data_IF_267678900944
#
_entry.id   IF_267678900944
#
_cell.length_a   1.000
_cell.length_b   1.000
_cell.length_c   1.000
_cell.angle_alpha   90.00
_cell.angle_beta   90.00
_cell.angle_gamma   90.00
#
_symmetry.space_group_name_H-M   'P 1'
#
loop_
_entity.id
_entity.type
_entity.pdbx_description
1 polymer ?
#
# COMPACT_ATOMS: atom_id res chain seq x y z
N UNK A 1 -14.33 20.19 -16.10
CA UNK A 1 -13.44 18.43 -15.97
C UNK A 1 -14.29 18.15 -14.94
N UNK A 2 -15.30 17.79 -14.52
CA UNK A 2 -15.51 16.97 -13.15
C UNK A 2 -15.70 15.60 -13.12
N UNK A 3 -14.75 15.42 -11.27
CA UNK A 3 -14.18 14.33 -11.15
C UNK A 3 -15.17 12.76 -11.01
N UNK A 4 -15.14 11.90 -11.58
CA UNK A 4 -16.04 10.78 -11.14
C UNK A 4 -16.28 10.07 -9.68
N UNK A 5 -15.17 11.25 -8.70
CA UNK A 5 -15.88 10.96 -7.20
C UNK A 5 -16.97 11.25 -7.10
N UNK A 6 -17.46 12.79 -7.70
CA UNK A 6 -18.83 13.04 -7.23
C UNK A 6 -20.27 11.75 -7.80
N UNK A 7 -20.15 11.02 -8.65
CA UNK A 7 -20.74 10.13 -9.00
C UNK A 7 -21.11 8.91 -8.15
N UNK A 8 -20.43 8.51 -7.54
CA UNK A 8 -20.84 7.63 -6.10
C UNK A 8 -21.51 8.26 -4.63
N UNK A 9 -21.21 9.29 -4.39
CA UNK A 9 -21.44 10.41 -3.45
C UNK A 9 -22.98 11.04 -4.02
N UNK A 10 -23.27 10.77 -5.35
CA UNK A 10 -24.22 11.85 -5.87
C UNK A 10 -25.37 10.40 -5.87
N UNK A 11 -25.45 9.02 -5.21
CA UNK A 11 -26.45 8.00 -5.57
C UNK A 11 -26.59 8.53 -3.84
N UNK A 12 -25.66 8.27 -2.60
CA UNK A 12 -26.18 8.94 -1.64
C UNK A 12 -26.98 10.16 -1.69
N UNK A 13 -26.30 11.02 -2.26
CA UNK A 13 -26.81 12.68 -2.31
C UNK A 13 -28.20 12.70 -3.35
N UNK A 14 -29.12 11.57 -3.44
CA UNK A 14 -30.43 11.69 -4.20
C UNK A 14 -31.23 10.70 -3.55
N UNK A 15 -30.74 9.91 -2.40
CA UNK A 15 -31.72 9.04 -2.18
C UNK A 15 -32.56 9.23 -1.30
N UNK A 16 -33.01 10.55 -0.35
CA UNK A 16 -34.21 11.05 0.36
C UNK A 16 -35.23 11.27 -0.64
N UNK A 17 -35.07 11.62 -1.75
CA UNK A 17 -36.01 12.54 -2.73
C UNK A 17 -36.16 11.63 -4.12
N UNK A 18 -35.93 9.97 -4.45
CA UNK A 18 -35.72 9.23 -5.25
C UNK A 18 -36.91 8.29 -4.82
N UNK A 19 -37.21 7.64 -6.16
CA UNK A 19 -38.47 6.88 -6.47
C UNK A 19 -38.23 5.40 -5.81
N UNK A 20 -38.63 4.38 -5.12
CA UNK A 20 -38.72 2.82 -4.96
C UNK A 20 -38.02 1.95 -6.08
N UNK A 21 -38.26 2.74 -7.27
CA UNK A 21 -37.86 2.35 -8.68
C UNK A 21 -35.97 2.12 -8.63
N UNK A 22 -35.75 3.74 -7.97
CA UNK A 22 -34.42 3.74 -8.10
C UNK A 22 -33.56 2.98 -6.79
N UNK A 23 -34.18 2.37 -6.13
CA UNK A 23 -33.83 2.22 -4.79
C UNK A 23 -33.62 0.67 -5.13
N UNK A 24 -34.71 0.33 -5.87
CA UNK A 24 -34.80 -0.94 -6.29
C UNK A 24 -33.54 -1.09 -6.88
N UNK A 25 -33.15 -0.75 -8.05
CA UNK A 25 -32.08 -0.69 -9.16
C UNK A 25 -30.40 -0.79 -8.11
N UNK A 26 -30.71 0.11 -7.22
CA UNK A 26 -28.89 0.08 -5.96
C UNK A 26 -29.05 -1.08 -5.61
N UNK A 27 -30.31 -1.71 -4.96
CA UNK A 27 -30.30 -2.30 -4.27
C UNK A 27 -29.74 -3.83 -5.28
N UNK A 28 -30.39 -3.68 -6.17
CA UNK A 28 -29.97 -4.90 -6.84
C UNK A 28 -28.29 -5.16 -8.14
N UNK A 29 -28.07 -3.83 -7.60
CA UNK A 29 -26.34 -3.37 -8.07
C UNK A 29 -25.94 -4.00 -7.01
N UNK A 30 -25.90 -3.68 -5.67
CA UNK A 30 -25.23 -3.46 -4.48
C UNK A 30 -24.96 -4.95 -3.82
N UNK A 31 -26.37 -6.00 -4.36
CA UNK A 31 -26.27 -7.41 -3.90
C UNK A 31 -25.44 -8.14 -5.45
N UNK A 32 -25.10 -7.62 -6.55
CA UNK A 32 -24.11 -8.45 -7.42
C UNK A 32 -22.91 -7.75 -6.90
N UNK A 33 -22.43 -6.59 -6.51
CA UNK A 33 -21.04 -6.14 -5.86
C UNK A 33 -21.16 -6.95 -4.21
N UNK A 34 -21.86 -7.67 -3.53
CA UNK A 34 -21.40 -8.46 -2.68
C UNK A 34 -21.25 -9.80 -2.82
N UNK A 35 -21.28 -10.10 -4.44
CA UNK A 35 -20.69 -11.33 -4.45
C UNK A 35 -19.03 -10.75 -5.49
N UNK A 36 -18.80 -10.07 -5.48
CA UNK A 36 -17.11 -9.42 -6.34
C UNK A 36 -16.30 -10.17 -5.89
N UNK A 37 -15.20 -10.76 -6.83
CA UNK A 37 -14.23 -11.23 -6.55
C UNK A 37 -13.40 -9.95 -5.90
N UNK A 38 -13.41 -8.78 -6.30
CA UNK A 38 -12.65 -7.75 -5.82
C UNK A 38 -13.37 -7.12 -4.68
N UNK A 39 -11.84 -8.01 -3.54
CA UNK A 39 -12.05 -7.63 -1.92
C UNK A 39 -12.63 -6.32 -1.49
N UNK A 40 -11.91 -5.44 -1.82
CA UNK A 40 -13.14 -4.02 -1.77
C UNK A 40 -14.63 -3.65 -2.36
N UNK A 41 -14.59 -4.27 -3.68
CA UNK A 41 -15.91 -3.55 -3.85
C UNK A 41 -16.71 -4.00 -3.43
N UNK A 42 -16.61 -5.77 -2.90
CA UNK A 42 -17.95 -6.47 -1.94
C UNK A 42 -17.73 -6.21 -0.20
N UNK A 43 -16.53 -5.30 -0.30
CA UNK A 43 -16.41 -4.66 1.23
C UNK A 43 -17.47 -3.84 1.64
N UNK A 44 -17.40 -3.00 0.17
CA UNK A 44 -18.62 -1.55 0.41
C UNK A 44 -19.43 -1.83 0.01
N UNK A 45 -19.97 -2.76 -0.49
CA UNK A 45 -21.45 -3.36 -1.31
C UNK A 45 -22.23 -3.84 0.33
N UNK A 46 -21.53 -4.66 0.81
CA UNK A 46 -21.91 -5.43 2.04
C UNK A 46 -22.47 -4.13 3.09
N UNK A 47 -21.40 -3.18 3.45
CA UNK A 47 -21.41 -1.93 4.11
C UNK A 47 -23.09 -1.17 3.63
N UNK A 48 -22.72 -0.65 2.28
CA UNK A 48 -24.00 0.14 1.99
C UNK A 48 -25.29 -0.68 1.76
N UNK A 49 -25.30 -2.25 1.90
CA UNK A 49 -26.33 -2.89 1.58
C UNK A 49 -27.37 -2.97 2.55
N UNK A 50 -26.76 -3.10 3.65
CA UNK A 50 -27.87 -2.56 4.89
C UNK A 50 -28.39 -1.49 5.38
N UNK A 51 -27.74 -0.32 5.23
CA UNK A 51 -28.34 0.92 5.27
C UNK A 51 -28.91 1.02 4.48
N UNK A 52 -29.43 0.93 3.07
CA UNK A 52 -30.16 1.64 1.97
C UNK A 52 -31.23 0.34 2.31
N UNK A 53 -30.98 -1.02 2.80
CA UNK A 53 -32.21 -2.02 3.00
C UNK A 53 -32.80 -1.53 4.41
N UNK A 54 -32.58 -1.08 5.44
CA UNK A 54 -33.02 -0.55 6.47
C UNK A 54 -33.85 1.08 6.28
N UNK A 55 -33.60 2.01 5.06
CA UNK A 55 -34.03 3.15 4.87
C UNK A 55 -35.69 2.76 4.04
N UNK A 56 -35.25 1.68 3.45
CA UNK A 56 -36.63 1.07 2.49
C UNK A 56 -37.74 0.23 3.72
N UNK A 57 -37.02 -0.10 4.56
CA UNK A 57 -37.56 -0.60 5.64
C UNK A 57 -38.59 0.32 5.98
N UNK A 58 -37.86 1.63 6.42
CA UNK A 58 -38.30 2.84 6.98
C UNK A 58 -39.51 3.21 6.41
N UNK A 59 -39.33 3.72 5.12
CA UNK A 59 -39.78 4.25 4.10
C UNK A 59 -41.12 3.42 3.51
N UNK A 60 -41.13 2.05 3.67
CA UNK A 60 -42.38 0.93 3.56
C UNK A 60 -42.19 1.10 1.76
N UNK A 61 -40.78 0.83 1.08
CA UNK A 61 -40.96 0.32 0.29
C UNK A 61 -40.95 -1.21 -0.14
N UNK A 62 -41.83 -1.64 -0.72
CA UNK A 62 -41.81 -3.43 -0.74
C UNK A 62 -41.11 -4.46 -1.80
N UNK A 63 -41.14 -3.27 -2.85
CA UNK A 63 -39.99 -4.23 -3.71
C UNK A 63 -38.69 -4.92 -3.76
N UNK A 64 -38.20 -3.71 -2.70
CA UNK A 64 -37.15 -3.75 -1.76
C UNK A 64 -37.06 -4.43 -0.69
N UNK A 65 -38.09 -4.07 0.31
CA UNK A 65 -37.79 -4.94 1.45
C UNK A 65 -38.97 -6.18 2.07
N UNK A 66 -39.59 -6.92 0.56
CA UNK A 66 -40.16 -7.79 0.43
C UNK A 66 -39.71 -8.89 -0.90
N UNK A 67 -38.66 -8.44 -1.42
CA UNK A 67 -37.63 -9.24 -2.37
C UNK A 67 -36.93 -10.33 -1.31
N UNK A 68 -37.26 -11.79 -1.57
CA UNK A 68 -36.36 -12.88 -1.26
C UNK A 68 -35.40 -13.00 -1.23
N UNK A 69 -34.57 -12.08 -2.02
CA UNK A 69 -33.07 -12.22 -2.45
C UNK A 69 -32.39 -11.01 -1.36
N UNK A 70 -32.95 -9.94 -1.35
CA UNK A 70 -32.11 -8.96 -0.81
C UNK A 70 -32.53 -9.20 0.89
N UNK A 71 -33.82 -9.80 1.39
CA UNK A 71 -33.99 -10.20 2.35
C UNK A 71 -32.65 -11.18 2.88
N UNK A 72 -32.63 -12.31 2.09
CA UNK A 72 -31.46 -13.04 2.02
C UNK A 72 -30.08 -12.63 2.61
N UNK A 73 -29.65 -11.52 2.02
CA UNK A 73 -28.45 -10.95 1.57
C UNK A 73 -28.63 -9.98 2.94
N UNK A 74 -29.18 -9.29 3.34
CA UNK A 74 -29.05 -8.39 4.26
C UNK A 74 -29.35 -9.17 5.82
N UNK A 75 -30.10 -10.68 5.66
CA UNK A 75 -29.65 -11.44 6.81
C UNK A 75 -28.26 -12.30 7.23
N UNK A 76 -27.60 -12.58 5.84
CA UNK A 76 -26.14 -12.88 5.81
C UNK A 76 -24.84 -11.67 6.13
N UNK A 77 -25.77 -10.78 5.62
CA UNK A 77 -24.62 -9.77 6.15
C UNK A 77 -24.61 -9.43 7.58
N UNK A 78 -25.58 -8.89 7.94
CA UNK A 78 -25.43 -9.31 9.30
C UNK A 78 -25.27 -10.41 10.62
N UNK A 79 -24.64 -11.52 9.66
CA UNK A 79 -24.35 -12.47 10.60
C UNK A 79 -22.93 -12.15 10.97
N UNK A 80 -22.19 -11.55 9.62
CA UNK A 80 -21.05 -11.39 9.53
C UNK A 80 -20.33 -10.96 11.19
N UNK A 81 -19.37 -11.92 11.63
CA UNK A 81 -18.61 -11.15 12.63
C UNK A 81 -17.98 -9.46 12.71
N UNK A 82 -17.98 -9.38 11.62
CA UNK A 82 -17.58 -7.98 11.26
C UNK A 82 -18.44 -7.35 11.34
N UNK A 83 -19.79 -6.97 10.84
CA UNK A 83 -20.60 -6.02 10.68
C UNK A 83 -21.15 -5.83 12.48
N UNK A 84 -20.85 -7.11 13.25
CA UNK A 84 -21.01 -6.36 14.74
C UNK A 84 -19.98 -6.05 15.72
N UNK A 85 -18.47 -6.14 14.60
CA UNK A 85 -17.40 -5.81 15.76
C UNK A 85 -16.85 -4.03 16.06
N UNK A 86 -16.90 -3.97 16.96
CA UNK A 86 -16.97 -2.32 18.02
C UNK A 86 -16.34 -1.38 16.71
N UNK A 87 -16.53 -0.21 16.85
CA UNK A 87 -16.00 0.69 15.80
C UNK A 87 -14.74 1.26 16.09
N UNK A 88 -13.37 1.07 15.31
CA UNK A 88 -12.21 1.48 15.40
C UNK A 88 -11.64 1.89 13.89
N UNK A 89 -12.64 1.76 12.80
CA UNK A 89 -12.23 2.33 11.36
C UNK A 89 -13.41 3.03 10.47
N UNK A 90 -12.93 4.00 9.71
CA UNK A 90 -13.90 4.95 9.12
C UNK A 90 -15.45 3.84 8.63
N UNK A 91 -15.47 2.33 8.18
CA UNK A 91 -16.36 1.15 8.32
C UNK A 91 -17.57 1.28 9.23
N UNK A 92 -17.59 1.81 10.15
CA UNK A 92 -18.00 2.00 11.34
C UNK A 92 -18.40 3.19 12.25
N UNK A 93 -18.27 4.57 10.96
CA UNK A 93 -19.33 5.73 11.28
C UNK A 93 -20.53 5.24 11.22
N UNK A 94 -21.91 5.25 12.51
CA UNK A 94 -22.78 5.09 12.26
C UNK A 94 -22.90 6.25 11.27
N UNK A 95 -23.17 6.53 9.98
CA UNK A 95 -23.99 7.35 9.05
C UNK A 95 -25.39 7.11 8.72
N UNK A 96 -26.70 7.95 9.63
CA UNK A 96 -27.94 7.61 8.91
C UNK A 96 -28.10 8.31 7.95
N UNK A 97 -28.47 8.17 6.90
CA UNK A 97 -29.13 8.65 5.61
C UNK A 97 -30.03 10.02 5.79
N UNK A 98 -30.91 10.06 6.55
CA UNK A 98 -32.19 11.04 6.73
C UNK A 98 -31.55 11.98 7.62
N UNK A 99 -30.20 11.51 8.89
CA UNK A 99 -30.24 12.83 9.57
C UNK A 99 -29.20 13.36 9.27
N UNK A 100 -28.32 12.49 8.74
CA UNK A 100 -26.63 12.77 8.34
C UNK A 100 -26.96 14.14 6.54
N UNK A 101 -28.22 13.61 6.23
CA UNK A 101 -28.39 14.27 5.21
C UNK A 101 -28.89 15.70 5.19
N UNK A 102 -27.78 17.04 5.25
CA UNK A 102 -27.59 17.79 5.82
C UNK A 102 -26.49 18.64 4.94
N UNK A 103 -26.77 20.04 4.18
CA UNK A 103 -25.54 20.43 3.85
C UNK A 103 -24.19 20.71 4.44
N UNK A 104 -24.30 20.51 5.90
CA UNK A 104 -23.09 20.84 7.14
C UNK A 104 -22.86 19.45 6.92
N UNK A 105 -23.88 18.21 6.99
CA UNK A 105 -23.45 16.76 6.92
C UNK A 105 -22.75 16.39 5.81
N UNK A 106 -22.81 16.79 4.63
CA UNK A 106 -22.63 16.62 3.26
C UNK A 106 -21.20 17.37 3.23
N UNK A 107 -20.87 18.46 3.53
CA UNK A 107 -19.81 19.30 3.47
C UNK A 107 -18.62 19.55 4.65
N UNK A 108 -19.48 19.27 5.60
CA UNK A 108 -18.30 19.24 7.13
C UNK A 108 -18.78 18.01 7.83
N UNK A 109 -19.12 16.90 7.09
CA UNK A 109 -19.12 15.64 8.23
C UNK A 109 -18.07 14.70 8.72
N UNK A 110 -18.22 14.24 9.92
CA UNK A 110 -17.21 13.54 10.49
C UNK A 110 -16.57 12.04 9.43
N UNK A 111 -17.17 12.51 8.72
CA UNK A 111 -16.85 11.00 7.24
C UNK A 111 -15.06 11.46 6.43
N UNK A 112 -15.49 12.94 6.97
CA UNK A 112 -14.14 13.63 5.89
C UNK A 112 -12.90 13.72 6.80
N UNK A 113 -13.20 13.40 8.16
CA UNK A 113 -11.73 13.58 8.63
C UNK A 113 -11.60 12.49 9.43
N UNK A 114 -12.01 11.28 8.61
CA UNK A 114 -11.27 9.57 9.00
C UNK A 114 -10.79 9.42 7.71
N UNK A 115 -9.64 8.87 7.92
CA UNK A 115 -8.24 8.11 7.28
C UNK A 115 -7.73 9.22 6.55
N UNK A 116 -8.29 10.23 5.78
CA UNK A 116 -7.78 10.92 4.94
C UNK A 116 -8.55 12.21 5.15
N UNK A 117 -7.59 13.53 6.00
CA UNK A 117 -8.46 14.24 6.35
C UNK A 117 -8.59 15.23 4.84
N UNK A 118 -9.95 15.51 4.29
CA UNK A 118 -10.28 16.20 3.36
C UNK A 118 -10.04 17.63 3.80
N UNK A 119 -10.01 19.23 2.94
CA UNK A 119 -9.70 20.15 3.41
C UNK A 119 -11.13 20.70 3.34
N UNK A 120 -11.89 21.42 4.18
CA UNK A 120 -13.24 21.71 4.44
C UNK A 120 -13.34 23.07 3.08
N UNK A 121 -13.81 22.63 1.92
CA UNK A 121 -13.87 23.22 0.90
C UNK A 121 -14.94 24.50 1.44
N UNK A 122 -16.10 24.21 1.70
CA UNK A 122 -16.82 24.86 2.24
C UNK A 122 -17.57 24.95 3.35
N UNK A 123 -18.02 25.53 4.72
CA UNK A 123 -18.39 25.79 5.87
C UNK A 123 -19.66 25.92 6.14
N UNK A 124 -19.92 25.52 7.22
CA UNK A 124 -21.28 26.35 8.20
C UNK A 124 -21.80 27.39 7.80
N UNK A 125 -20.56 28.38 8.22
CA UNK A 125 -20.81 29.79 8.14
C UNK A 125 -20.81 30.45 6.59
N UNK A 126 -20.35 29.74 5.51
CA UNK A 126 -20.33 30.44 4.17
C UNK A 126 -21.78 30.02 3.70
N UNK A 127 -22.29 28.92 4.66
CA UNK A 127 -24.46 28.80 3.70
C UNK A 127 -24.51 29.54 4.32
N UNK A 128 -24.51 29.92 5.46
CA UNK A 128 -25.14 30.73 6.43
C UNK A 128 -25.13 32.29 5.56
N UNK A 129 -24.02 32.71 5.22
CA UNK A 129 -23.01 34.24 4.66
C UNK A 129 -24.42 34.20 3.30
N UNK A 130 -24.61 33.00 2.28
CA UNK A 130 -25.44 33.15 1.49
C UNK A 130 -26.84 33.10 1.89
N UNK A 131 -26.89 32.04 2.84
CA UNK A 131 -28.76 32.06 3.16
C UNK A 131 -29.25 34.29 3.40
N UNK A 132 -27.91 34.52 4.39
CA UNK A 132 -28.22 35.84 4.44
C UNK A 132 -28.50 36.70 3.82
N UNK A 133 -27.34 36.07 2.48
CA UNK A 133 -27.47 37.39 1.54
C UNK A 133 -28.43 37.08 0.83
N UNK A 134 -29.34 36.15 0.54
CA UNK A 134 -30.48 35.94 -0.29
C UNK A 134 -31.65 36.45 0.40
N UNK A 135 -32.02 36.72 1.53
CA UNK A 135 -32.63 37.00 2.17
C UNK A 135 -33.46 38.99 1.73
N UNK A 136 -32.35 39.57 1.38
CA UNK A 136 -32.82 40.93 0.55
C UNK A 136 -33.40 40.72 -0.64
N UNK A 137 -32.93 39.80 -1.37
CA UNK A 137 -33.37 39.37 -2.55
C UNK A 137 -35.12 39.13 -3.37
N UNK A 138 -36.26 39.45 -2.48
CA UNK A 138 -37.52 39.28 -2.32
C UNK A 138 -37.36 38.89 -3.78
N UNK A 139 -36.90 37.19 -3.97
CA UNK A 139 -37.04 36.10 -4.64
C UNK A 139 -37.99 35.34 -4.22
N UNK A 140 -39.22 34.94 -4.53
CA UNK A 140 -40.32 34.04 -4.34
C UNK A 140 -39.27 32.66 -4.50
N UNK A 141 -38.39 32.12 -3.46
CA UNK A 141 -37.58 31.15 -3.47
C UNK A 141 -38.66 29.74 -3.01
N UNK A 142 -38.50 28.22 -3.93
CA UNK A 142 -39.07 26.99 -4.03
C UNK A 142 -38.99 27.02 -2.39
N UNK A 143 -39.31 25.70 -1.30
CA UNK A 143 -39.03 25.27 -0.39
C UNK A 143 -37.61 24.21 -0.62
N UNK A 144 -36.64 24.72 0.77
CA UNK A 144 -35.80 24.08 0.81
C UNK A 144 -35.74 22.38 0.21
N UNK A 145 -34.72 22.07 -0.12
CA UNK A 145 -34.89 20.80 -0.59
C UNK A 145 -33.13 20.04 -0.09
N UNK A 146 -32.87 20.73 0.69
CA UNK A 146 -31.72 20.03 1.60
C UNK A 146 -31.95 21.19 3.09
N UNK A 147 -31.63 21.13 4.09
CA UNK A 147 -31.58 21.51 5.40
C UNK A 147 -30.33 21.73 5.61
N UNK A 148 -30.16 23.18 6.04
CA UNK A 148 -28.39 23.41 5.95
C UNK A 148 -27.99 22.52 7.31
N UNK A 149 -28.57 22.15 8.43
CA UNK A 149 -28.46 21.29 9.45
C UNK A 149 -27.67 21.95 10.53
N UNK A 150 -27.34 21.56 11.65
CA UNK A 150 -26.74 21.63 12.90
C UNK A 150 -25.03 22.41 13.00
N UNK A 151 -24.82 23.34 13.49
CA UNK A 151 -23.52 23.69 13.24
C UNK A 151 -22.36 22.44 14.10
N UNK A 152 -21.44 22.45 13.00
CA UNK A 152 -20.53 20.85 13.44
C UNK A 152 -20.05 21.28 15.36
N UNK A 153 -20.39 20.25 16.27
CA UNK A 153 -20.10 20.55 17.72
C UNK A 153 -17.93 20.42 17.51
N UNK A 154 -17.63 21.43 17.65
CA UNK A 154 -16.02 21.68 18.15
C UNK A 154 -15.69 20.65 19.20
N UNK A 155 -15.75 19.27 18.64
CA UNK A 155 -15.26 17.94 19.33
C UNK A 155 -13.80 18.35 18.80
N UNK A 156 -12.65 18.96 19.59
CA UNK A 156 -11.32 18.53 19.79
C UNK A 156 -11.10 17.45 20.31
N UNK A 157 -11.25 16.15 19.28
CA UNK A 157 -10.83 14.86 19.83
C UNK A 157 -9.78 15.04 20.40
N UNK A 158 -8.85 14.57 21.69
CA UNK A 158 -7.92 14.56 22.18
C UNK A 158 -7.28 13.64 21.87
N UNK A 159 -5.94 13.27 21.00
CA UNK A 159 -5.43 12.14 20.74
C UNK A 159 -4.92 11.78 21.90
N UNK A 160 -5.45 11.05 22.74
CA UNK A 160 -5.43 10.10 24.20
C UNK A 160 -4.48 8.80 23.57
N UNK A 161 -3.55 8.74 23.94
CA UNK A 161 -2.32 7.84 23.69
C UNK A 161 -3.42 6.45 24.45
N UNK A 162 -2.92 5.37 23.28
CA UNK A 162 -3.25 4.25 23.32
C UNK A 162 -2.70 3.20 24.66
N UNK A 163 -3.39 3.32 25.66
CA UNK A 163 -3.25 2.11 26.86
C UNK A 163 -3.44 0.79 26.40
N UNK A 164 -2.30 0.00 26.15
CA UNK A 164 -1.94 -1.74 26.06
C UNK A 164 -2.92 -2.24 26.75
N UNK A 165 -4.15 -2.72 26.55
CA UNK A 165 -4.63 -4.16 27.64
C UNK A 165 -4.76 -5.22 26.67
N UNK A 166 -5.14 -6.60 27.29
CA UNK A 166 -3.55 -7.59 27.21
C UNK A 166 -5.02 -8.87 26.05
N UNK A 167 -3.65 -9.40 25.53
CA UNK A 167 -3.93 -10.34 24.48
C UNK A 167 -4.19 -11.76 25.24
N UNK A 168 -5.81 -12.24 24.75
CA UNK A 168 -6.67 -13.03 25.05
C UNK A 168 -6.25 -14.48 24.04
N UNK A 169 -5.76 -15.50 24.31
CA UNK A 169 -5.60 -16.35 23.86
C UNK A 169 -7.16 -17.10 23.17
N UNK A 170 -7.48 -17.36 22.02
CA UNK A 170 -8.61 -18.75 21.78
C UNK A 170 -7.37 -19.23 20.80
N UNK A 171 -7.71 -20.85 21.60
CA UNK A 171 -7.52 -21.84 20.42
C UNK A 171 -8.95 -22.11 20.07
N UNK A 172 -9.33 -22.48 19.35
CA UNK A 172 -10.06 -23.39 18.07
C UNK A 172 -10.47 -23.15 16.60
N UNK A 173 -9.42 -23.62 15.60
CA UNK A 173 -9.46 -23.35 14.06
C UNK A 173 -10.94 -24.65 13.52
N UNK A 174 -11.97 -23.38 13.17
CA UNK A 174 -12.77 -24.58 12.08
C UNK A 174 -13.46 -22.89 11.20
N UNK A 175 -12.29 -23.31 10.40
CA UNK A 175 -12.31 -22.84 8.64
C UNK A 175 -13.24 -21.34 9.01
N UNK A 176 -11.79 -20.15 9.08
CA UNK A 176 -12.11 -19.05 8.68
C UNK A 176 -11.46 -18.81 7.32
N UNK A 177 -12.14 -18.07 6.44
CA UNK A 177 -11.97 -17.43 4.96
C UNK A 177 -11.42 -16.25 5.71
N UNK A 178 -10.28 -16.31 5.59
CA UNK A 178 -9.61 -14.48 6.32
C UNK A 178 -9.62 -13.67 4.13
N UNK A 179 -10.27 -12.72 5.38
CA UNK A 179 -9.93 -11.46 4.10
C UNK A 179 -8.82 -10.60 4.30
N UNK A 180 -7.66 -11.20 3.66
CA UNK A 180 -6.62 -10.17 3.65
C UNK A 180 -6.65 -8.89 3.21
N UNK A 181 -6.29 -8.01 4.09
CA UNK A 181 -6.60 -6.85 4.40
C UNK A 181 -4.90 -5.93 4.40
N UNK A 182 -4.33 -6.53 3.51
CA UNK A 182 -2.46 -6.35 3.39
C UNK A 182 -2.34 -5.30 2.34
N UNK A 183 -3.12 -4.74 1.34
CA UNK A 183 -3.02 -4.05 0.85
C UNK A 183 -3.84 -2.17 1.17
N UNK A 184 -2.83 -1.33 1.51
CA UNK A 184 -3.44 0.06 1.44
C UNK A 184 -3.81 0.74 0.03
N UNK A 185 -4.75 1.45 0.63
CA UNK A 185 -5.94 1.60 -0.83
C UNK A 185 -4.58 2.90 -1.21
N UNK A 186 -4.08 2.55 -2.85
CA UNK A 186 -3.80 3.86 -3.81
C UNK A 186 -4.99 3.81 -4.68
N UNK A 187 -5.24 5.02 -4.63
CA UNK A 187 -6.26 5.22 -5.41
C UNK A 187 -6.33 4.86 -7.02
N UNK A 188 -4.70 5.45 -7.37
CA UNK A 188 -4.62 5.02 -8.89
C UNK A 188 -4.37 3.47 -9.10
N UNK A 189 -4.29 2.40 -8.06
CA UNK A 189 -4.75 1.50 -8.96
C UNK A 189 -5.78 0.71 -8.54
N UNK A 190 -7.01 2.37 -8.68
CA UNK A 190 -8.20 1.68 -9.18
C UNK A 190 -9.00 1.77 -10.20
N UNK A 191 -7.76 2.98 -11.02
CA UNK A 191 -8.12 3.15 -12.63
C UNK A 191 -6.97 2.32 -13.11
N UNK A 192 -8.05 1.78 -14.50
CA UNK A 192 -7.50 0.73 -15.59
C UNK A 192 -6.14 2.04 -16.16
N UNK A 193 -5.22 1.44 -15.71
CA UNK A 193 -3.94 2.35 -16.09
C UNK A 193 -3.75 2.63 -17.51
N UNK A 194 -3.78 4.07 -18.19
CA UNK A 194 -4.24 4.24 -19.49
C UNK A 194 -2.53 4.16 -20.40
N UNK A 195 -2.34 3.53 -20.97
CA UNK A 195 -1.31 3.10 -21.83
C UNK A 195 -1.53 2.05 -22.58
N UNK A 196 -0.74 2.03 -24.40
CA UNK A 196 0.06 0.41 -24.66
C UNK A 196 0.95 0.17 -24.14
N UNK A 197 0.65 -1.44 -24.35
CA UNK A 197 1.26 -2.76 -23.19
C UNK A 197 2.95 -2.20 -23.28
N UNK A 198 3.31 -1.28 -24.46
CA UNK A 198 4.62 -1.13 -24.44
C UNK A 198 5.17 -0.27 -23.70
N UNK A 199 4.53 0.65 -22.93
CA UNK A 199 4.87 1.67 -21.78
C UNK A 199 4.60 0.54 -20.17
N UNK A 200 4.38 -0.27 -20.31
CA UNK A 200 4.21 -1.05 -19.36
C UNK A 200 5.46 -1.64 -19.42
N UNK A 201 6.20 -2.00 -20.33
CA UNK A 201 7.95 -3.07 -20.32
C UNK A 201 8.80 -1.85 -19.99
N UNK A 202 9.07 -0.80 -19.89
CA UNK A 202 9.97 0.33 -19.40
C UNK A 202 9.96 0.10 -17.98
N UNK A 203 11.39 -0.57 -17.39
CA UNK A 203 11.01 -0.97 -15.85
C UNK A 203 11.86 0.24 -15.54
N UNK A 204 11.45 1.02 -14.38
CA UNK A 204 11.79 2.54 -14.15
C UNK A 204 12.70 2.30 -12.75
N UNK A 205 13.21 1.41 -12.31
CA UNK A 205 14.22 1.16 -11.53
C UNK A 205 15.55 0.40 -12.44
N UNK A 206 16.72 1.41 -11.75
CA UNK A 206 18.20 1.28 -12.11
C UNK A 206 18.92 0.55 -10.87
N UNK A 207 18.06 -0.38 -10.64
CA UNK A 207 18.40 -1.46 -9.57
C UNK A 207 18.67 -2.71 -9.77
N UNK A 208 19.26 -3.32 -9.46
CA UNK A 208 19.60 -4.97 -9.68
C UNK A 208 19.60 -5.19 -8.31
N UNK A 209 19.21 -6.87 -8.48
CA UNK A 209 19.34 -7.66 -7.28
C UNK A 209 19.71 -8.84 -7.60
N UNK A 210 21.23 -9.18 -6.65
CA UNK A 210 21.95 -10.19 -6.39
C UNK A 210 21.67 -11.48 -6.08
N UNK A 211 20.80 -11.99 -5.84
CA UNK A 211 20.72 -12.98 -5.07
C UNK A 211 21.73 -15.01 -5.22
N UNK A 212 22.52 -14.67 -6.12
CA UNK A 212 23.15 -15.77 -6.00
C UNK A 212 23.88 -16.97 -5.19
N UNK A 213 23.63 -16.15 -4.22
CA UNK A 213 24.91 -16.52 -3.45
C UNK A 213 23.24 -17.36 -2.20
N UNK A 214 22.41 -16.99 -2.20
CA UNK A 214 20.80 -17.55 -1.97
C UNK A 214 20.39 -18.88 -2.33
N UNK A 215 20.29 -20.10 -1.00
CA UNK A 215 20.00 -21.47 -1.69
C UNK A 215 18.45 -21.59 -1.28
N UNK A 216 18.10 -21.34 -0.41
CA UNK A 216 16.33 -21.72 0.01
C UNK A 216 15.84 -20.82 -1.06
N UNK A 217 14.79 -22.05 -1.57
CA UNK A 217 13.64 -21.63 -2.51
C UNK A 217 12.75 -20.44 -2.36
N UNK A 218 12.23 -20.65 -0.91
CA UNK A 218 11.02 -19.55 -0.50
C UNK A 218 11.97 -18.13 -0.50
N UNK A 219 13.46 -18.18 -0.21
CA UNK A 219 14.08 -16.59 0.52
C UNK A 219 13.58 -16.13 -1.17
N UNK A 220 14.01 -17.13 -1.85
CA UNK A 220 13.96 -16.18 -3.45
C UNK A 220 12.81 -15.99 -4.33
N UNK A 221 11.80 -17.05 -3.98
CA UNK A 221 10.30 -16.53 -4.34
C UNK A 221 9.92 -15.35 -3.56
N UNK A 222 10.07 -15.02 -2.51
CA UNK A 222 9.75 -13.74 -1.65
C UNK A 222 10.71 -12.88 -2.23
N UNK A 223 11.62 -12.92 -2.47
CA UNK A 223 13.14 -11.67 -3.18
C UNK A 223 12.71 -11.23 -4.61
N UNK A 224 11.72 -12.49 -5.46
CA UNK A 224 11.00 -12.38 -6.67
C UNK A 224 9.98 -11.65 -6.52
N UNK A 225 9.44 -11.98 -5.62
CA UNK A 225 7.99 -10.69 -5.70
C UNK A 225 8.03 -9.37 -5.44
N UNK A 226 9.19 -9.61 -4.07
CA UNK A 226 9.60 -7.68 -3.90
C UNK A 226 9.94 -7.07 -4.68
N UNK A 227 11.05 -8.01 -5.93
CA UNK A 227 12.03 -6.84 -6.52
C UNK A 227 11.08 -7.06 -7.92
N UNK A 228 9.70 -7.62 -8.35
CA UNK A 228 8.49 -7.09 -9.13
C UNK A 228 7.87 -6.31 -8.45
N UNK A 229 7.81 -6.29 -7.36
CA UNK A 229 6.75 -4.92 -6.99
C UNK A 229 7.65 -3.93 -6.56
N UNK A 230 8.37 -3.75 -7.26
CA UNK A 230 9.33 -2.32 -6.95
C UNK A 230 9.88 -1.95 -7.88
N UNK A 231 9.84 -2.69 -9.05
CA UNK A 231 9.88 -2.60 -10.76
C UNK A 231 11.60 -2.98 -10.93
N UNK A 232 12.11 -3.52 -10.50
CA UNK A 232 13.77 -4.26 -10.79
C UNK A 232 14.16 -4.18 -12.10
N UNK A 233 15.34 -3.95 -12.48
CA UNK A 233 15.76 -4.03 -13.76
C UNK A 233 16.15 -5.67 -14.08
N UNK A 234 16.92 -6.55 -12.59
CA UNK A 234 16.75 -8.09 -12.99
C UNK A 234 17.03 -8.47 -11.26
N UNK A 235 16.50 -9.38 -11.08
CA UNK A 235 17.19 -10.62 -10.10
C UNK A 235 17.94 -11.93 -10.90
N UNK A 236 19.20 -11.49 -10.10
CA UNK A 236 20.39 -12.67 -10.72
C UNK A 236 20.09 -14.30 -9.30
N UNK A 237 20.32 -15.17 -9.63
CA UNK A 237 20.33 -15.78 -8.78
C UNK A 237 20.79 -17.35 -9.11
N UNK A 238 21.59 -18.72 -8.47
CA UNK A 238 22.65 -19.36 -8.78
C UNK A 238 22.10 -20.24 -10.38
N UNK A 239 20.85 -20.55 -10.57
CA UNK A 239 20.56 -21.54 -10.83
C UNK A 239 18.44 -21.44 -11.11
N UNK A 240 18.49 -21.35 -12.54
CA UNK A 240 17.24 -21.16 -12.91
C UNK A 240 16.31 -22.48 -12.64
N UNK A 241 16.92 -23.26 -12.57
CA UNK A 241 16.01 -24.43 -12.07
C UNK A 241 15.30 -24.34 -10.97
N UNK A 242 16.04 -23.31 -9.30
CA UNK A 242 15.27 -22.99 -8.35
C UNK A 242 13.81 -22.42 -8.61
N UNK A 243 13.78 -21.89 -9.57
CA UNK A 243 12.94 -20.65 -9.86
C UNK A 243 11.19 -21.62 -10.82
N UNK A 244 11.54 -22.46 -10.98
CA UNK A 244 10.62 -23.95 -11.02
C UNK A 244 10.15 -24.31 -10.01
N UNK A 245 11.02 -24.60 -8.91
CA UNK A 245 10.76 -25.03 -7.86
C UNK A 245 8.97 -24.55 -6.59
N UNK A 246 8.64 -25.94 -6.13
CA UNK A 246 7.15 -25.55 -5.59
C UNK A 246 7.46 -24.42 -4.55
N UNK A 247 8.47 -24.58 -3.91
CA UNK A 247 8.29 -23.54 -2.43
C UNK A 247 8.50 -22.40 -3.31
N UNK A 248 9.76 -22.10 -4.23
CA UNK A 248 9.87 -20.67 -5.07
C UNK A 248 8.12 -20.09 -5.42
N UNK A 249 7.30 -20.96 -6.19
CA UNK A 249 6.04 -20.89 -6.77
C UNK A 249 5.44 -20.23 -5.83
N UNK A 250 5.48 -20.66 -4.13
CA UNK A 250 4.59 -20.58 -3.75
C UNK A 250 4.53 -18.84 -3.16
N UNK A 251 6.04 -18.85 -2.98
CA UNK A 251 6.09 -17.57 -2.21
C UNK A 251 5.92 -15.87 -3.36
N UNK A 252 6.61 -16.31 -4.81
CA UNK A 252 6.51 -15.70 -6.27
C UNK A 252 5.39 -15.15 -6.33
N UNK A 253 4.39 -15.95 -6.13
CA UNK A 253 2.86 -15.75 -6.51
C UNK A 253 2.70 -15.50 -8.04
N UNK A 254 3.54 -15.56 -9.28
CA UNK A 254 3.68 -15.40 -10.52
C UNK A 254 4.10 -14.18 -10.91
N UNK A 255 5.22 -13.82 -9.90
CA UNK A 255 6.17 -12.40 -10.20
C UNK A 255 7.13 -12.81 -11.39
N UNK A 256 7.72 -13.97 -11.31
CA UNK A 256 8.72 -14.72 -12.48
C UNK A 256 8.75 -14.22 -13.54
N UNK A 257 6.88 -14.33 -14.03
CA UNK A 257 6.91 -14.11 -15.39
C UNK A 257 7.04 -12.69 -15.29
N UNK A 258 7.09 -11.59 -14.81
CA UNK A 258 7.28 -9.98 -15.31
C UNK A 258 8.38 -9.69 -14.31
N UNK A 259 9.37 -10.11 -13.83
CA UNK A 259 10.62 -9.80 -13.39
C UNK A 259 11.52 -10.98 -14.47
N UNK A 260 12.82 -10.12 -14.85
CA UNK A 260 13.83 -10.17 -15.57
C UNK A 260 14.65 -11.73 -14.93
N UNK A 261 14.09 -12.72 -14.30
CA UNK A 261 15.09 -13.53 -13.51
C UNK A 261 16.21 -14.42 -14.71
N UNK A 262 17.39 -14.07 -14.10
CA UNK A 262 18.81 -14.51 -15.02
C UNK A 262 19.75 -15.29 -13.93
N UNK A 263 20.59 -16.47 -14.90
CA UNK A 263 21.00 -16.92 -14.02
C UNK A 263 22.64 -16.61 -13.60
N UNK A 264 23.51 -16.62 -12.55
CA UNK A 264 24.36 -16.21 -12.41
C UNK A 264 25.01 -16.68 -11.59
N UNK A 265 26.17 -18.11 -12.09
CA UNK A 265 27.30 -18.53 -10.73
C UNK A 265 27.36 -18.05 -9.48
N UNK A 266 27.62 -18.30 -8.50
CA UNK A 266 28.53 -17.66 -7.39
C UNK A 266 30.09 -17.62 -8.05
N UNK A 267 30.42 -18.15 -8.28
CA UNK A 267 31.87 -18.48 -9.06
C UNK A 267 31.84 -17.04 -10.23
N UNK A 268 30.90 -16.64 -10.37
CA UNK A 268 30.69 -15.71 -11.77
C UNK A 268 30.21 -14.29 -11.10
N UNK A 269 29.97 -14.29 -9.92
CA UNK A 269 29.38 -13.19 -8.95
C UNK A 269 30.66 -12.14 -9.01
N UNK A 270 32.06 -12.43 -9.03
CA UNK A 270 32.65 -11.01 -8.89
C UNK A 270 33.20 -10.28 -10.08
N UNK A 271 32.97 -11.11 -11.24
CA UNK A 271 33.48 -10.78 -12.21
C UNK A 271 32.20 -9.53 -12.95
N UNK A 272 31.06 -10.53 -12.99
CA UNK A 272 29.89 -9.48 -13.05
C UNK A 272 29.93 -7.98 -12.35
N UNK A 273 30.06 -8.03 -11.35
CA UNK A 273 29.69 -7.15 -10.27
C UNK A 273 30.65 -6.14 -10.98
N UNK A 274 32.39 -6.37 -11.12
CA UNK A 274 33.26 -5.72 -11.86
C UNK A 274 32.54 -5.17 -12.92
N UNK A 275 32.31 -6.07 -14.22
CA UNK A 275 31.81 -5.46 -15.55
C UNK A 275 30.26 -4.66 -15.13
N UNK A 276 29.51 -4.80 -14.26
CA UNK A 276 28.17 -4.01 -13.64
C UNK A 276 28.97 -2.37 -13.42
N UNK A 277 30.26 -2.17 -13.05
CA UNK A 277 30.77 -1.08 -12.07
C UNK A 277 31.28 -0.58 -13.52
N UNK A 278 32.05 -0.75 -14.22
CA UNK A 278 32.55 -0.57 -15.72
C UNK A 278 31.16 0.33 -16.41
N UNK A 279 29.99 -0.37 -16.48
CA UNK A 279 28.47 0.57 -16.41
C UNK A 279 28.12 1.51 -15.58
N UNK A 280 28.52 2.15 -14.87
CA UNK A 280 28.34 2.96 -13.61
C UNK A 280 27.22 2.65 -12.43
N UNK A 281 27.33 1.24 -12.70
CA UNK A 281 26.58 0.81 -11.30
C UNK A 281 27.49 0.43 -10.22
N UNK A 282 26.94 1.02 -8.90
CA UNK A 282 27.66 0.85 -7.57
C UNK A 282 27.35 -0.09 -6.71
N UNK A 283 28.04 -0.85 -6.37
CA UNK A 283 28.19 -2.59 -5.90
C UNK A 283 27.90 -2.48 -4.74
N UNK A 284 26.58 -2.34 -3.95
CA UNK A 284 26.47 -2.14 -2.46
C UNK A 284 25.58 -3.60 -1.69
N UNK A 285 27.06 -3.82 -0.96
CA UNK A 285 27.08 -5.35 -0.16
C UNK A 285 25.50 -4.97 1.40
N UNK A 286 24.37 -6.05 1.29
CA UNK A 286 23.91 -5.76 2.12
C UNK A 286 24.43 -6.87 3.34
N UNK A 287 24.88 -6.83 4.61
CA UNK A 287 26.09 -7.15 5.42
C UNK A 287 25.88 -6.26 6.48
N UNK A 288 25.54 -7.51 7.61
CA UNK A 288 26.46 -7.15 8.92
C UNK A 288 28.04 -6.97 9.09
N UNK A 289 28.68 -5.99 9.29
CA UNK A 289 29.87 -5.87 8.93
C UNK A 289 30.55 -4.30 9.87
N UNK A 290 31.87 -4.88 10.41
CA UNK A 290 32.00 -3.68 11.54
C UNK A 290 32.90 -2.37 10.77
N UNK A 291 32.76 -2.49 9.00
CA UNK A 291 32.28 -1.08 7.92
C UNK A 291 31.32 -0.91 6.95
N UNK A 292 29.73 -1.73 7.93
CA UNK A 292 28.89 -1.53 7.10
C UNK A 292 28.20 -0.01 8.16
N UNK A 293 27.52 0.64 6.74
CA UNK A 293 27.04 2.04 7.31
C UNK A 293 25.42 1.62 7.77
N UNK A 294 25.09 2.11 8.86
CA UNK A 294 23.44 2.03 8.99
C UNK A 294 22.72 2.50 7.77
N UNK A 295 21.39 1.64 7.10
CA UNK A 295 20.89 1.54 5.96
C UNK A 295 19.84 2.78 6.29
N UNK A 296 19.88 3.81 5.59
CA UNK A 296 18.94 5.36 5.32
C UNK A 296 19.80 6.25 6.44
N UNK A 297 20.84 6.25 7.21
CA UNK A 297 21.59 7.37 8.13
C UNK A 297 22.49 7.65 6.96
N UNK A 298 22.55 9.25 6.75
CA UNK A 298 23.79 9.77 6.24
C UNK A 298 24.67 10.44 7.53
N UNK A 299 25.60 9.29 7.14
CA UNK A 299 27.02 9.26 8.66
C UNK A 299 27.58 10.49 8.77
N UNK A 300 27.15 11.05 9.62
CA UNK A 300 27.85 12.87 10.08
C UNK A 300 28.96 13.27 10.64
N UNK A 301 29.05 11.78 10.70
CA UNK A 301 30.54 12.01 11.88
C UNK A 301 32.27 11.29 11.25
N UNK A 302 32.80 12.49 10.87
CA UNK A 302 34.42 12.63 10.55
C UNK A 302 34.59 12.24 8.87
N UNK A 303 35.39 13.18 8.37
CA UNK A 303 35.86 13.50 7.09
C UNK A 303 37.28 12.48 7.01
N UNK A 304 36.44 11.64 6.84
CA UNK A 304 37.90 10.22 5.98
C UNK A 304 37.66 10.12 4.83
N UNK A 305 38.23 10.40 3.54
CA UNK A 305 38.15 9.93 2.86
C UNK A 305 38.85 8.24 2.58
N UNK A 306 37.57 7.51 2.53
CA UNK A 306 37.76 6.02 2.42
C UNK A 306 38.43 5.27 0.91
N UNK A 307 39.88 5.53 0.43
CA UNK A 307 40.21 4.59 -0.54
C UNK A 307 39.88 3.59 -0.59
N UNK A 308 39.13 2.64 -1.12
CA UNK A 308 38.90 1.58 -1.80
C UNK A 308 39.69 1.45 -3.14
N UNK A 309 41.01 0.60 -2.68
CA UNK A 309 41.86 0.60 -3.61
C UNK A 309 43.23 -0.77 -3.50
N UNK A 310 42.98 -1.64 -3.56
CA UNK A 310 44.55 -2.26 -3.53
C UNK A 310 45.76 -1.56 -4.08
N UNK A 311 46.61 -1.65 -3.75
CA UNK A 311 47.93 -1.44 -4.70
C UNK A 311 48.52 -2.31 -4.98
N UNK A 312 48.04 -3.21 -6.74
CA UNK A 312 48.57 -3.89 -7.02
C UNK A 312 48.59 -3.42 -8.39
N UNK A 313 49.71 -3.19 -9.02
CA UNK A 313 49.98 -2.45 -10.24
C UNK A 313 48.93 -1.88 -11.84
N UNK A 314 49.03 -1.21 -11.68
CA UNK A 314 48.40 -1.10 -13.29
C UNK A 314 47.06 -0.42 -13.78
N UNK A 315 46.39 0.63 -13.32
CA UNK A 315 45.53 1.19 -14.27
C UNK A 315 44.44 0.94 -13.53
N UNK A 316 43.37 1.81 -12.67
CA UNK A 316 42.83 1.43 -12.41
C UNK A 316 41.26 3.43 -11.76
N UNK A 317 40.29 3.23 -12.23
CA UNK A 317 39.52 4.29 -11.86
C UNK A 317 39.31 4.21 -10.40
N UNK A 318 39.64 5.27 -9.54
CA UNK A 318 39.24 5.60 -8.43
C UNK A 318 38.45 6.32 -8.21
N UNK A 319 37.42 5.67 -7.59
CA UNK A 319 35.74 6.02 -6.60
C UNK A 319 36.30 6.18 -5.71
N UNK A 320 35.86 7.46 -5.53
CA UNK A 320 35.98 7.81 -4.24
C UNK A 320 34.58 8.43 -3.70
N UNK A 321 34.16 7.21 -2.95
CA UNK A 321 32.88 7.33 -1.83
C UNK A 321 33.06 8.27 -0.59
N UNK A 322 32.13 9.09 -0.67
CA UNK A 322 32.38 10.21 0.32
C UNK A 322 31.71 9.61 1.92
N UNK A 323 32.56 9.65 2.82
CA UNK A 323 32.42 8.46 3.95
C UNK A 323 30.64 9.26 4.69
N UNK A 324 30.13 10.38 4.22
CA UNK A 324 28.90 10.81 4.00
C UNK A 324 28.07 9.79 3.92
N UNK A 325 28.26 9.01 2.89
CA UNK A 325 26.94 8.43 1.80
C UNK A 325 27.03 6.49 2.42
N UNK A 326 27.74 6.39 3.41
CA UNK A 326 28.15 4.74 3.34
C UNK A 326 26.64 4.22 3.65
N UNK A 327 25.34 4.61 4.36
CA UNK A 327 24.41 4.20 4.78
C UNK A 327 22.97 4.71 3.73
N UNK A 328 23.56 4.98 2.85
CA UNK A 328 22.81 5.43 1.25
C UNK A 328 22.87 4.33 0.81
N UNK A 329 21.75 4.38 -0.04
CA UNK A 329 21.86 3.42 -1.00
C UNK A 329 21.89 4.51 -2.85
N UNK A 330 22.82 3.98 -3.64
CA UNK A 330 22.90 5.02 -4.73
C UNK A 330 21.55 4.50 -5.68
N UNK A 331 21.31 5.39 -6.62
CA UNK A 331 20.16 5.51 -7.32
C UNK A 331 20.49 4.76 -8.72
N UNK A 332 21.77 3.99 -9.32
CA UNK A 332 22.27 3.29 -9.98
C UNK A 332 23.11 2.35 -9.10
N UNK A 333 22.35 1.10 -8.71
CA UNK A 333 23.30 -0.23 -8.06
C UNK A 333 23.08 -1.51 -8.33
N UNK A 334 24.07 -2.33 -7.82
CA UNK A 334 23.81 -3.66 -7.94
C UNK A 334 23.75 -4.09 -6.07
N UNK A 335 22.21 -4.30 -6.06
CA UNK A 335 22.04 -4.82 -4.19
C UNK A 335 22.81 -6.35 -4.14
N UNK A 336 23.45 -6.77 -3.15
CA UNK A 336 24.18 -8.12 -3.39
C UNK A 336 23.96 -9.02 -2.13
N UNK A 337 23.52 -10.06 -1.70
CA UNK A 337 22.70 -10.20 -1.03
C UNK A 337 23.23 -11.65 -0.18
N UNK A 338 23.46 -11.53 0.84
CA UNK A 338 24.48 -13.04 1.26
C UNK A 338 23.99 -14.28 1.41
N UNK A 339 24.31 -15.63 1.58
CA UNK A 339 23.79 -16.66 1.83
C UNK A 339 23.57 -16.29 3.41
N UNK A 340 22.40 -17.68 3.86
CA UNK A 340 21.46 -17.79 4.96
C UNK A 340 22.80 -17.83 6.01
N UNK A 341 23.81 -18.54 5.77
CA UNK A 341 24.56 -19.11 6.86
C UNK A 341 26.12 -18.38 6.91
N UNK A 342 26.74 -18.12 5.93
CA UNK A 342 27.98 -17.78 5.90
C UNK A 342 27.83 -16.08 5.25
N UNK A 343 26.99 -15.45 4.88
CA UNK A 343 26.89 -14.14 4.55
C UNK A 343 27.01 -14.09 2.94
N UNK A 344 28.22 -12.62 2.66
CA UNK A 344 28.86 -12.50 1.66
C UNK A 344 30.04 -12.91 1.28
N UNK A 345 30.56 -13.76 0.72
CA UNK A 345 31.77 -14.64 0.44
C UNK A 345 32.81 -13.71 0.31
N UNK A 346 33.99 -14.01 0.90
CA UNK A 346 34.91 -12.90 0.59
C UNK A 346 35.74 -12.66 -0.81
N UNK A 347 35.57 -13.36 -1.73
CA UNK A 347 35.55 -12.95 -3.51
C UNK A 347 34.55 -12.08 -3.51
N UNK A 348 33.12 -11.89 -3.03
CA UNK A 348 32.27 -11.29 -3.62
C UNK A 348 32.36 -9.63 -2.42
N UNK A 349 32.77 -9.71 -1.76
CA UNK A 349 33.30 -8.49 -0.49
C UNK A 349 34.33 -7.96 -1.14
N UNK A 350 35.35 -8.52 -1.26
CA UNK A 350 36.42 -7.80 -2.38
C UNK A 350 36.16 -6.73 -3.39
N UNK A 351 34.82 -7.33 -3.99
CA UNK A 351 34.22 -6.19 -5.46
C UNK A 351 33.54 -5.14 -4.53
N UNK A 352 32.64 -5.29 -3.57
CA UNK A 352 31.56 -4.56 -3.05
C UNK A 352 32.39 -3.04 -2.65
N UNK A 353 31.73 -2.05 -3.26
CA UNK A 353 31.78 -0.60 -3.29
C UNK A 353 31.48 0.24 -1.67
N UNK A 354 30.21 -0.37 -0.78
CA UNK A 354 30.29 -0.33 0.24
C UNK A 354 29.16 -1.16 1.06
N UNK A 355 28.94 -1.63 1.95
CA UNK A 355 28.40 -2.75 3.14
C UNK A 355 27.18 -1.46 3.60
N UNK A 356 26.27 -1.62 3.59
CA UNK A 356 24.99 -1.25 4.45
C UNK A 356 24.75 -2.63 5.22
N UNK A 357 24.13 -2.27 6.76
CA UNK A 357 23.37 -2.86 7.66
C UNK A 357 21.93 -2.17 8.18
N UNK A 358 21.33 -3.15 8.27
CA UNK A 358 19.99 -3.00 8.81
C UNK A 358 20.08 -2.92 10.41
N UNK A 359 19.61 -1.63 10.92
CA UNK A 359 20.01 -1.31 12.55
C UNK A 359 18.55 -2.24 12.97
N UNK A 360 19.02 -3.73 14.11
CA UNK A 360 18.40 -4.52 14.68
C UNK A 360 18.25 -3.77 16.25
N UNK A 361 17.37 -3.72 16.78
CA UNK A 361 16.98 -3.56 17.99
C UNK A 361 17.13 -4.82 19.50
N UNK A 362 16.56 -6.14 18.51
CA UNK A 362 16.22 -7.51 18.83
C UNK A 362 17.47 -7.91 19.43
N UNK A 363 17.46 -9.48 20.06
CA UNK A 363 18.29 -10.52 20.84
C UNK A 363 18.88 -10.96 19.52
N UNK A 364 18.00 -11.41 18.78
CA UNK A 364 18.30 -12.15 17.50
C UNK A 364 19.52 -11.50 16.51
N UNK A 365 20.23 -12.52 16.29
CA UNK A 365 22.20 -11.88 15.51
C UNK A 365 21.73 -11.18 13.98
N UNK A 366 21.01 -11.95 13.49
CA UNK A 366 20.28 -11.09 11.82
C UNK A 366 19.04 -11.57 11.43
N UNK A 367 18.65 -10.94 10.30
CA UNK A 367 17.24 -10.89 9.75
C UNK A 367 17.10 -12.36 8.69
N UNK A 368 16.13 -12.66 8.52
CA UNK A 368 15.86 -13.77 7.47
C UNK A 368 16.30 -12.62 5.84
N UNK A 369 17.05 -13.20 5.05
CA UNK A 369 17.76 -12.58 4.10
C UNK A 369 16.85 -11.94 3.37
N UNK A 370 15.40 -12.66 2.57
CA UNK A 370 14.40 -12.08 2.25
C UNK A 370 13.84 -10.64 3.05
N UNK A 371 14.33 -10.37 4.06
CA UNK A 371 13.13 -9.77 4.47
C UNK A 371 14.32 -8.57 4.50
N UNK A 372 15.47 -8.52 4.75
CA UNK A 372 16.72 -7.45 4.66
C UNK A 372 16.94 -7.21 3.31
N UNK A 373 16.67 -7.94 2.04
CA UNK A 373 16.20 -7.95 0.98
C UNK A 373 15.33 -6.22 0.74
N UNK A 374 13.82 -7.25 0.93
CA UNK A 374 12.69 -6.62 1.56
C UNK A 374 12.88 -4.51 2.09
N UNK A 375 13.11 -5.20 2.78
CA UNK A 375 14.02 -3.49 4.00
C UNK A 375 14.93 -2.34 2.96
N UNK A 376 15.64 -3.24 2.48
CA UNK A 376 17.05 -2.61 1.55
C UNK A 376 16.15 -1.86 0.18
N UNK A 377 15.62 -2.85 -0.34
CA UNK A 377 14.79 -2.07 -1.35
C UNK A 377 13.53 -1.37 -1.00
N UNK A 378 12.69 -1.17 -0.54
CA UNK A 378 11.92 -0.56 0.60
C UNK A 378 12.75 0.75 0.52
N UNK A 379 13.68 0.72 0.50
CA UNK A 379 14.23 1.80 1.24
C UNK A 379 14.78 2.91 -0.23
N UNK A 380 15.66 2.23 -0.82
CA UNK A 380 15.82 2.39 -2.11
C UNK A 380 14.72 2.97 -2.95
N UNK A 381 13.20 2.51 -2.96
CA UNK A 381 12.20 2.87 -3.44
C UNK A 381 11.77 3.67 -2.85
N UNK A 382 11.90 4.34 -1.52
CA UNK A 382 12.10 5.69 -0.95
C UNK A 382 12.24 6.65 -1.14
N UNK A 383 13.76 6.43 -1.45
CA UNK A 383 14.87 7.27 -1.88
C UNK A 383 14.47 7.50 -3.46
N UNK A 384 14.43 6.98 -4.34
CA UNK A 384 14.14 7.16 -5.36
C UNK A 384 13.16 6.95 -6.36
N UNK A 385 11.94 6.33 -5.95
CA UNK A 385 10.67 5.71 -6.38
C UNK A 385 9.75 7.52 -6.75
N UNK A 386 9.66 8.02 -8.22
CA UNK A 386 9.19 8.48 -8.63
C UNK A 386 9.74 9.57 -9.09
N UNK A 387 11.20 9.91 -8.58
CA UNK A 387 11.88 10.46 -8.95
C UNK A 387 12.85 10.15 -10.24
N UNK A 388 12.00 10.58 -11.59
CA UNK A 388 12.45 10.22 -12.77
C UNK A 388 13.59 11.21 -12.79
#
# INVERSE_FOLDING_TARGET
>A
MCLPHLRNRYAELLAPYESEDFVAKLVTQLNSYSASPKVQIRHEANFAFPLVFDLAEAKGWRSVSENPAFRAMNAFIRRLDKFSASPWTIRTLKVDIERDFTLVGIFQGQYLSIESPEDDLFTYEDFKMLETSDEPAGVDCPPARIELGAAPAVDTVPLKAVDQTPVVSIADQTIQTTLQTKAGIDLDNLHPQNGPPSMQNQRPASVMMIASLIDNPTNLGGLSRISESFGLEALYIDNLKKAAHKDFKATSVRSEKHLAIRELKEVGVPAFLLDAKSKGYEVVGIEQTDRSGILGHEDSSDQKEILTGDKSAGGQSTHVIRSQDIGTLPKKCCLVLGSEKEGISAEVLAVIDRNVEIKTVGVTRSLNVQTAGGIALYEWWREWGGKN
#
